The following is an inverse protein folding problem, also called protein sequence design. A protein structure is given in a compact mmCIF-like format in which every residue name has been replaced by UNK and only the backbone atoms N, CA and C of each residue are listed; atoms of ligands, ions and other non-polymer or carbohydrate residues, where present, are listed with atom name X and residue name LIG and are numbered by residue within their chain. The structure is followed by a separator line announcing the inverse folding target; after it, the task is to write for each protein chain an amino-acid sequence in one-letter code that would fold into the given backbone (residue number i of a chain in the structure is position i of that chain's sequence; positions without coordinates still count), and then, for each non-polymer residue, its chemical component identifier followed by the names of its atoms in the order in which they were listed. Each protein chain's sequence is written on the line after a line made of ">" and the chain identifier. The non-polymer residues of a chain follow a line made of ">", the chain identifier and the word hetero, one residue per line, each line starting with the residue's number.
data_IF_360117708215
#
_entry.id   IF_360117708215
#
_cell.length_a   1.000
_cell.length_b   1.000
_cell.length_c   1.000
_cell.angle_alpha   90.00
_cell.angle_beta   90.00
_cell.angle_gamma   90.00
#
_symmetry.space_group_name_H-M   'P 1'
#
loop_
_entity.id
_entity.type
_entity.pdbx_description
1 polymer ?
#
# COMPACT_ATOMS: atom_id res chain seq x y z
N UNK A 1 10.70 -1.23 -13.92
CA UNK A 1 9.36 -1.04 -14.86
C UNK A 1 8.36 -0.39 -13.79
N UNK A 2 7.52 0.55 -14.69
CA UNK A 2 6.43 1.45 -14.11
C UNK A 2 5.23 0.46 -14.10
N UNK A 3 5.20 0.31 -12.33
CA UNK A 3 3.84 -0.30 -11.66
C UNK A 3 2.41 0.55 -12.16
N UNK A 4 1.51 0.26 -12.17
CA UNK A 4 0.96 0.93 -13.10
C UNK A 4 -0.64 0.25 -12.06
N UNK A 5 -1.13 1.27 -11.46
CA UNK A 5 -2.58 1.29 -10.81
C UNK A 5 -3.57 0.28 -11.28
N UNK A 6 -3.49 -0.72 -12.67
CA UNK A 6 -4.02 -1.40 -12.86
C UNK A 6 -3.80 -2.71 -12.50
N UNK A 7 -2.66 -2.85 -11.71
CA UNK A 7 -2.35 -4.12 -11.11
C UNK A 7 -3.11 -4.14 -9.82
N UNK A 8 -3.57 -2.79 -8.95
CA UNK A 8 -4.04 -2.77 -7.52
C UNK A 8 -5.83 -3.16 -8.25
N UNK A 9 -5.83 -4.08 -7.28
CA UNK A 9 -7.42 -4.14 -6.87
C UNK A 9 -7.68 -3.48 -5.05
N UNK A 10 -8.83 -2.92 -5.13
CA UNK A 10 -8.81 -2.02 -4.47
C UNK A 10 -10.35 -2.92 -3.40
N UNK A 11 -9.57 -3.66 -2.32
CA UNK A 11 -10.10 -4.89 -1.22
C UNK A 11 -11.64 -4.06 -0.42
N UNK A 12 -11.21 -2.74 -0.11
CA UNK A 12 -12.17 -1.63 0.89
C UNK A 12 -11.00 -1.39 1.86
N UNK A 13 -11.67 -0.63 2.41
CA UNK A 13 -11.20 -0.02 4.16
C UNK A 13 -11.74 -0.74 5.41
N UNK A 14 -10.93 -1.01 6.16
CA UNK A 14 -11.47 -1.55 8.03
C UNK A 14 -10.47 -0.79 8.57
N UNK A 15 -11.59 0.02 9.42
CA UNK A 15 -10.43 0.34 10.75
C UNK A 15 -9.64 1.87 10.55
N UNK A 16 -10.19 2.05 9.29
CA UNK A 16 -9.03 3.44 8.52
C UNK A 16 -7.92 2.84 8.06
N UNK A 17 -7.56 1.62 7.93
CA UNK A 17 -6.79 0.58 6.90
C UNK A 17 -7.21 0.60 5.84
N UNK A 18 -6.49 0.94 4.38
CA UNK A 18 -7.33 0.63 3.17
C UNK A 18 -6.55 -0.59 2.56
N UNK A 19 -7.56 -1.99 2.68
CA UNK A 19 -6.81 -3.23 1.84
C UNK A 19 -6.80 -2.74 0.41
N UNK A 20 -5.67 -3.52 -0.48
CA UNK A 20 -5.13 -3.42 -1.81
C UNK A 20 -5.03 -4.91 -1.96
N UNK A 21 -5.15 -5.35 -3.19
CA UNK A 21 -4.49 -6.47 -3.56
C UNK A 21 -3.82 -6.25 -5.17
N UNK A 22 -2.17 -7.15 -5.20
CA UNK A 22 -1.61 -7.03 -6.93
C UNK A 22 -2.73 -8.06 -7.59
N UNK A 23 -2.39 -8.14 -8.85
CA UNK A 23 -2.80 -9.46 -9.47
C UNK A 23 -1.63 -10.47 -9.59
N UNK A 24 -0.55 -9.57 -9.04
CA UNK A 24 0.23 -11.02 -8.60
C UNK A 24 -0.36 -11.65 -7.49
N UNK A 25 -1.21 -11.00 -6.64
CA UNK A 25 -1.38 -12.31 -5.16
C UNK A 25 -1.13 -11.52 -4.23
N UNK A 26 -0.59 -10.65 -4.29
CA UNK A 26 0.07 -9.32 -3.20
C UNK A 26 -1.16 -8.87 -2.17
N UNK A 27 -1.17 -8.55 -1.03
CA UNK A 27 -2.34 -8.11 -0.21
C UNK A 27 -1.37 -6.90 0.47
N UNK A 28 -1.84 -5.82 -0.04
CA UNK A 28 -1.24 -4.10 0.68
C UNK A 28 -2.24 -3.65 1.73
N UNK A 29 -1.92 -3.54 2.83
CA UNK A 29 -2.54 -2.55 4.40
C UNK A 29 -1.76 -1.28 4.24
N UNK A 30 -2.46 -0.23 3.69
CA UNK A 30 -2.19 1.13 3.70
C UNK A 30 -3.00 2.18 5.15
N UNK A 31 -2.11 2.22 5.76
CA UNK A 31 -2.71 3.32 6.88
C UNK A 31 -1.48 4.44 6.55
N UNK A 32 -2.59 6.14 6.88
CA UNK A 32 -1.70 7.09 6.90
C UNK A 32 -0.54 7.25 7.62
N UNK A 33 -0.53 6.47 8.55
CA UNK A 33 1.13 6.37 9.67
C UNK A 33 1.53 4.96 9.52
N UNK A 34 1.38 4.20 8.26
CA UNK A 34 2.28 2.97 8.02
C UNK A 34 1.61 2.39 6.61
N UNK A 35 2.72 1.64 6.08
CA UNK A 35 2.29 0.81 4.85
C UNK A 35 2.87 -0.72 5.33
N UNK A 36 1.72 -1.63 4.96
CA UNK A 36 2.69 -3.74 5.43
C UNK A 36 1.57 -4.08 4.21
N UNK A 37 3.11 -4.79 3.84
CA UNK A 37 2.68 -5.63 2.60
C UNK A 37 2.72 -7.40 3.16
N UNK A 38 1.04 -7.80 3.07
CA UNK A 38 1.22 -9.22 3.25
C UNK A 38 2.14 -10.26 2.76
N UNK A 39 2.91 -10.30 1.29
CA UNK A 39 3.69 -10.73 0.78
C UNK A 39 5.05 -11.01 1.23
N UNK A 40 5.52 -9.75 2.11
CA UNK A 40 6.71 -10.19 3.44
C UNK A 40 6.48 -10.90 3.91
N UNK A 41 5.97 -11.85 4.12
CA UNK A 41 5.60 -13.13 5.04
C UNK A 41 7.26 -13.91 5.30
N UNK A 42 7.96 -13.84 4.41
CA UNK A 42 9.16 -14.42 4.61
C UNK A 42 9.98 -13.19 6.30
N UNK A 43 9.46 -12.47 6.69
CA UNK A 43 9.37 -12.12 8.10
C UNK A 43 10.41 -11.23 8.13
N UNK A 44 10.63 -10.45 6.96
CA UNK A 44 12.14 -9.43 7.41
C UNK A 44 12.03 -7.60 7.20
N UNK A 45 10.82 -7.89 6.27
CA UNK A 45 10.55 -6.11 6.23
C UNK A 45 9.21 -5.27 7.07
N UNK A 46 9.76 -4.59 8.42
CA UNK A 46 8.84 -4.16 9.01
C UNK A 46 8.12 -2.77 8.31
N UNK A 47 6.65 -2.75 8.87
CA UNK A 47 5.83 -1.81 8.03
C UNK A 47 6.83 -0.59 7.83
N UNK A 48 6.60 -0.57 6.54
CA UNK A 48 7.29 1.27 6.32
C UNK A 48 6.36 1.89 6.81
N UNK A 49 6.99 2.92 7.40
CA UNK A 49 6.61 4.24 8.53
C UNK A 49 6.28 5.31 7.16
N UNK A 50 4.93 5.80 6.88
CA UNK A 50 4.86 6.99 6.06
C UNK A 50 3.97 8.12 6.82
N UNK A 51 4.62 9.03 6.28
CA UNK A 51 4.20 10.48 6.85
C UNK A 51 2.94 11.28 5.65
N UNK A 52 1.99 11.21 5.58
CA UNK A 52 1.04 11.82 5.12
C UNK A 52 0.88 12.41 6.14
N UNK A 53 1.00 14.51 5.59
CA UNK A 53 0.75 15.71 5.81
C UNK A 53 -0.86 15.74 6.22
N UNK A 54 -1.72 14.62 5.42
CA UNK A 54 -2.59 15.10 5.21
C UNK A 54 -3.75 14.56 6.17
N UNK A 55 -4.95 15.50 6.39
CA UNK A 55 -5.47 15.05 7.81
C UNK A 55 -6.74 14.08 7.13
N UNK A 56 -6.88 14.38 6.10
CA UNK A 56 -8.23 12.82 5.92
C UNK A 56 -6.87 11.95 4.74
N UNK A 57 -7.10 10.62 5.48
CA UNK A 57 -6.38 9.77 4.47
C UNK A 57 -7.56 9.45 3.29
N UNK A 58 -7.05 9.46 2.05
CA UNK A 58 -8.12 9.97 0.76
C UNK A 58 -7.49 8.20 0.72
N UNK A 59 -8.70 7.51 -0.30
CA UNK A 59 -7.85 6.40 -1.27
C UNK A 59 -6.44 6.65 -2.20
N UNK A 60 -7.15 7.70 -2.55
CA UNK A 60 -5.59 8.36 -4.31
C UNK A 60 -4.31 8.65 -3.07
N UNK A 61 -4.27 8.78 -1.59
CA UNK A 61 -2.86 8.72 -0.80
C UNK A 61 -2.28 7.26 -0.84
N UNK A 62 -3.16 6.01 -0.56
CA UNK A 62 -3.00 4.93 -0.41
C UNK A 62 -2.17 4.70 -1.55
N UNK A 63 -2.92 4.95 -2.84
CA UNK A 63 -3.22 4.75 -4.13
C UNK A 63 -1.30 4.87 -4.47
N UNK A 64 -0.98 6.42 -4.50
CA UNK A 64 0.30 6.76 -4.66
C UNK A 64 1.51 6.44 -4.03
N UNK A 65 0.86 6.29 -2.39
CA UNK A 65 2.18 5.28 -1.76
C UNK A 65 2.65 4.04 -1.94
N UNK A 66 1.54 3.56 -2.78
CA UNK A 66 1.81 1.74 -2.80
C UNK A 66 2.69 1.67 -4.28
N UNK A 67 2.04 2.98 -5.09
CA UNK A 67 2.94 3.00 -6.28
C UNK A 67 3.95 3.27 -6.43
N UNK A 68 4.17 4.18 -4.90
CA UNK A 68 5.78 5.02 -5.12
C UNK A 68 6.56 3.62 -4.53
N UNK A 69 6.29 3.12 -3.49
CA UNK A 69 7.08 2.08 -2.90
C UNK A 69 6.89 0.82 -3.96
N UNK A 70 6.25 0.25 -4.95
CA UNK A 70 6.46 -0.68 -5.71
C UNK A 70 7.60 0.14 -6.91
N UNK A 71 7.60 1.80 -7.34
CA UNK A 71 8.67 1.90 -7.99
C UNK A 71 9.78 1.69 -7.45
N UNK A 72 10.26 1.82 -6.09
CA UNK A 72 11.53 2.31 -5.43
C UNK A 72 11.90 0.90 -5.13
N UNK A 73 11.03 -0.03 -5.03
CA UNK A 73 12.01 -1.61 -5.14
C UNK A 73 12.23 -2.19 -6.77
N UNK A 74 11.82 -1.20 -7.81
CA UNK A 74 11.87 -1.62 -9.40
C UNK A 74 13.63 -2.07 -9.99
#
# INVERSE_FOLDING_TARGET
>A
MKHSLGDLVYQGERAGVHNWNTLAGTSFYWHPDWLHIAEDMTGMRPAVTINTDNPKPTQQDAEQTILKHLDEQS
#
